data_IF_850441562761
#
_entry.id   IF_850441562761
#
_cell.length_a   1.000
_cell.length_b   1.000
_cell.length_c   1.000
_cell.angle_alpha   90.00
_cell.angle_beta   90.00
_cell.angle_gamma   90.00
#
_symmetry.space_group_name_H-M   'P 1'
#
loop_
_entity.id
_entity.type
_entity.pdbx_description
1 polymer ?
#
# COMPACT_ATOMS: atom_id res chain seq x y z
N UNK A 1 10.08 6.44 -15.91
CA UNK A 1 9.47 6.91 -14.63
C UNK A 1 8.79 6.06 -13.93
N UNK A 2 8.77 5.68 -12.82
CA UNK A 2 7.79 4.71 -12.03
C UNK A 2 7.41 5.11 -11.02
N UNK A 3 6.17 5.17 -10.59
CA UNK A 3 5.61 5.38 -8.92
C UNK A 3 4.54 4.62 -9.17
N UNK A 4 4.10 3.68 -8.14
CA UNK A 4 2.90 3.85 -7.26
C UNK A 4 3.24 3.59 -5.42
N UNK A 5 2.99 4.06 -4.45
CA UNK A 5 1.57 5.19 -4.57
C UNK A 5 1.81 5.30 -2.18
N UNK A 6 2.06 6.71 -2.04
CA UNK A 6 0.77 6.92 -1.65
C UNK A 6 1.30 8.23 -1.67
N UNK A 7 0.39 9.65 -2.02
CA UNK A 7 0.35 10.92 -2.35
C UNK A 7 -0.92 11.47 -1.89
N UNK A 8 -0.16 12.35 -1.19
CA UNK A 8 -1.21 13.42 -1.00
C UNK A 8 -0.55 15.05 -1.82
N UNK A 9 -0.82 15.14 -2.88
CA UNK A 9 -1.14 16.65 -3.47
C UNK A 9 -2.37 16.69 -4.67
N UNK A 10 -2.64 17.92 -4.81
CA UNK A 10 -3.82 17.97 -5.69
C UNK A 10 -3.38 17.58 -6.97
N UNK A 11 -4.56 17.63 -8.31
CA UNK A 11 -4.34 17.73 -9.61
C UNK A 11 -4.20 16.55 -10.54
N UNK A 12 -4.88 17.01 -11.85
CA UNK A 12 -5.40 15.12 -12.36
C UNK A 12 -4.98 14.67 -13.09
N UNK A 13 -4.34 13.79 -13.41
CA UNK A 13 -4.53 12.70 -14.96
C UNK A 13 -4.24 11.33 -14.19
N UNK A 14 -5.08 10.35 -15.27
CA UNK A 14 -5.17 8.89 -14.80
C UNK A 14 -3.80 7.68 -14.76
N UNK A 15 -3.76 7.43 -14.00
CA UNK A 15 -2.75 6.57 -13.79
C UNK A 15 -2.98 4.89 -13.56
N UNK A 16 -2.87 4.07 -14.79
CA UNK A 16 -3.40 2.81 -15.14
C UNK A 16 -1.70 1.86 -15.30
N UNK A 17 -1.29 1.83 -14.23
CA UNK A 17 -0.41 0.53 -14.34
C UNK A 17 0.76 0.15 -12.94
N UNK A 18 0.02 -0.84 -11.95
CA UNK A 18 0.93 -0.85 -10.91
C UNK A 18 2.11 -1.49 -11.52
N UNK A 19 3.35 -0.67 -10.56
CA UNK A 19 4.98 -0.62 -11.30
C UNK A 19 5.34 -2.01 -11.46
N UNK A 20 6.03 -1.99 -11.90
CA UNK A 20 6.73 -3.57 -12.64
C UNK A 20 8.32 -3.15 -11.92
N UNK A 21 8.86 -2.21 -11.55
CA UNK A 21 9.48 -1.54 -11.41
C UNK A 21 10.64 -1.72 -10.24
N UNK A 22 8.91 -0.52 -9.12
CA UNK A 22 9.43 -1.20 -7.38
C UNK A 22 8.03 -0.50 -7.14
N UNK A 23 7.82 -0.33 -5.90
CA UNK A 23 7.20 0.11 -5.08
C UNK A 23 7.78 1.36 -3.93
N UNK A 24 6.77 2.69 -4.11
CA UNK A 24 7.25 3.55 -3.61
C UNK A 24 6.03 3.97 -2.47
N UNK A 25 5.98 4.34 -1.12
CA UNK A 25 5.10 4.90 -0.12
C UNK A 25 5.99 6.40 0.19
N UNK A 26 5.00 7.40 0.20
CA UNK A 26 4.96 8.56 0.74
C UNK A 26 4.40 9.59 2.33
N UNK A 27 4.73 10.05 2.77
CA UNK A 27 4.65 10.58 3.56
C UNK A 27 4.34 11.85 4.16
N UNK A 28 3.44 12.88 3.45
CA UNK A 28 4.00 14.10 2.97
C UNK A 28 4.27 15.01 4.38
N UNK A 29 3.25 15.04 5.03
CA UNK A 29 2.89 15.45 6.28
C UNK A 29 4.42 15.51 7.14
N UNK A 30 5.37 14.36 6.72
CA UNK A 30 6.73 14.37 7.37
C UNK A 30 7.84 14.25 6.55
N UNK A 31 7.49 14.62 4.57
CA UNK A 31 8.66 14.62 4.17
C UNK A 31 9.20 12.98 4.23
N UNK A 32 8.79 12.18 4.59
CA UNK A 32 9.27 10.57 4.34
C UNK A 32 8.70 10.24 2.66
N UNK A 33 10.17 9.53 2.44
CA UNK A 33 9.56 8.48 1.31
C UNK A 33 10.55 7.02 1.40
N UNK A 34 9.99 6.20 1.16
CA UNK A 34 10.10 4.81 1.15
C UNK A 34 10.22 4.06 -0.64
N UNK A 35 11.44 3.81 -0.90
CA UNK A 35 11.60 3.23 -2.20
C UNK A 35 11.42 1.94 -1.70
N UNK A 36 11.30 0.80 -2.54
CA UNK A 36 11.74 -0.47 -3.01
C UNK A 36 12.15 -0.73 -4.13
N UNK A 37 13.01 -1.14 -4.40
CA UNK A 37 13.07 -1.34 -6.29
C UNK A 37 12.95 -3.13 -6.28
N UNK A 38 12.11 -3.80 -7.18
CA UNK A 38 11.49 -4.54 -7.39
C UNK A 38 13.34 -5.80 -7.92
N UNK A 39 13.78 -6.82 -6.95
CA UNK A 39 14.49 -7.72 -7.54
C UNK A 39 14.43 -8.28 -8.75
N UNK A 40 15.70 -9.13 -9.50
CA UNK A 40 15.31 -9.84 -10.51
C UNK A 40 13.92 -10.68 -9.89
N UNK A 41 14.22 -11.20 -9.31
CA UNK A 41 12.92 -12.57 -8.74
C UNK A 41 11.65 -11.94 -8.52
N UNK A 42 11.24 -10.55 -8.16
CA UNK A 42 10.04 -10.17 -8.04
C UNK A 42 10.04 -9.86 -9.95
N UNK A 43 10.56 -9.20 -10.53
CA UNK A 43 10.17 -9.05 -12.13
C UNK A 43 10.08 -10.30 -12.48
N UNK A 44 10.81 -11.49 -12.55
CA UNK A 44 10.41 -12.31 -12.82
C UNK A 44 9.16 -12.81 -12.68
N UNK A 45 8.01 -12.97 -11.89
CA UNK A 45 6.93 -12.72 -11.21
C UNK A 45 6.02 -12.31 -11.86
N UNK A 46 6.16 -10.95 -11.58
CA UNK A 46 5.21 -9.80 -12.90
C UNK A 46 5.36 -10.42 -13.94
N UNK A 47 6.33 -10.66 -14.57
CA UNK A 47 6.51 -10.69 -16.56
C UNK A 47 5.38 -12.55 -16.04
N UNK A 48 5.50 -13.05 -15.23
CA UNK A 48 4.61 -14.57 -15.23
C UNK A 48 3.27 -14.20 -15.29
N UNK A 49 2.99 -13.48 -14.59
CA UNK A 49 1.52 -13.02 -14.07
C UNK A 49 1.07 -12.29 -15.12
N UNK A 50 1.85 -11.16 -15.84
CA UNK A 50 1.72 -10.50 -17.30
C UNK A 50 1.46 -11.57 -18.12
N UNK A 51 2.18 -12.33 -18.23
CA UNK A 51 1.80 -13.95 -19.07
C UNK A 51 0.61 -14.73 -19.10
N UNK A 52 -0.21 -14.55 -18.02
CA UNK A 52 -1.19 -15.55 -17.97
C UNK A 52 -1.31 -15.92 -16.75
N UNK A 53 0.20 -16.55 -15.96
CA UNK A 53 0.36 -17.40 -14.93
C UNK A 53 -0.20 -17.17 -13.78
N UNK A 54 -0.40 -18.18 -12.72
CA UNK A 54 -1.30 -17.67 -11.63
C UNK A 54 -0.23 -17.69 -11.04
N UNK A 55 0.03 -16.57 -10.34
CA UNK A 55 0.81 -16.19 -8.94
C UNK A 55 0.22 -15.46 -7.72
N UNK A 56 0.66 -15.73 -7.10
CA UNK A 56 0.81 -14.53 -5.59
C UNK A 56 1.61 -12.87 -5.51
N UNK A 57 2.32 -12.83 -6.61
CA UNK A 57 2.68 -11.63 -6.55
C UNK A 57 1.74 -10.32 -7.75
N UNK A 58 0.81 -10.90 -7.50
CA UNK A 58 -0.65 -9.84 -8.39
C UNK A 58 -0.62 -8.08 -7.71
N UNK A 59 -1.46 -7.68 -8.31
CA UNK A 59 -1.50 -5.99 -8.03
C UNK A 59 -1.62 -5.33 -6.88
N UNK A 60 -2.64 -6.71 -5.93
CA UNK A 60 -3.53 -6.41 -4.71
C UNK A 60 -2.17 -6.31 -3.57
N UNK A 61 -1.70 -7.94 -3.77
CA UNK A 61 -0.73 -8.12 -3.17
C UNK A 61 0.73 -7.00 -3.26
N UNK A 62 1.12 -6.69 -4.01
CA UNK A 62 2.11 -5.69 -4.46
C UNK A 62 2.08 -4.10 -3.37
N UNK A 63 0.53 -3.91 -3.41
CA UNK A 63 0.15 -2.77 -2.93
C UNK A 63 0.15 -3.21 -1.64
N UNK A 64 -0.47 -3.94 -0.85
CA UNK A 64 -0.20 -4.51 0.62
C UNK A 64 1.12 -4.48 0.82
N UNK A 65 2.02 -5.16 0.53
CA UNK A 65 3.20 -5.12 0.17
C UNK A 65 3.75 -3.71 0.88
N UNK A 66 3.50 -2.49 -0.03
CA UNK A 66 3.68 -1.35 0.18
C UNK A 66 3.52 -0.97 1.44
N UNK A 67 1.95 -0.90 2.23
CA UNK A 67 1.45 -0.68 3.20
C UNK A 67 2.42 -1.33 4.44
N UNK A 68 2.36 -2.85 4.24
CA UNK A 68 3.34 -3.45 5.06
C UNK A 68 4.58 -2.75 5.36
N UNK A 69 5.87 -2.21 4.07
CA UNK A 69 6.93 -1.88 4.56
C UNK A 69 7.21 -0.65 5.23
N UNK A 70 5.90 0.37 4.72
CA UNK A 70 5.80 1.54 5.63
C UNK A 70 5.44 1.79 7.10
N UNK A 71 4.77 0.85 7.16
CA UNK A 71 4.38 0.40 8.64
C UNK A 71 5.90 -0.01 9.22
N UNK A 72 6.86 -1.15 8.83
CA UNK A 72 7.62 -1.69 9.20
C UNK A 72 8.74 -0.61 9.20
N UNK A 73 8.83 0.45 8.69
CA UNK A 73 9.92 1.37 8.56
C UNK A 73 9.79 2.24 9.42
N UNK A 74 8.49 2.69 9.75
CA UNK A 74 8.06 4.12 10.95
C UNK A 74 7.19 3.68 11.95
N UNK A 75 7.20 2.27 12.30
CA UNK A 75 6.38 1.90 13.37
C UNK A 75 6.76 2.49 15.02
N UNK A 76 8.19 2.26 14.93
CA UNK A 76 8.99 2.53 15.58
C UNK A 76 9.16 4.19 16.02
N UNK A 77 9.96 4.67 15.36
CA UNK A 77 9.54 6.44 15.20
C UNK A 77 7.98 6.88 15.59
N UNK A 78 7.12 6.51 14.75
CA UNK A 78 5.59 7.22 15.12
C UNK A 78 4.68 6.81 16.56
N UNK A 79 5.46 5.36 17.31
CA UNK A 79 5.61 5.04 18.43
C UNK A 79 6.05 5.99 19.31
N UNK A 80 7.01 5.63 19.24
CA UNK A 80 8.28 6.81 20.00
C UNK A 80 7.95 8.42 20.29
N UNK A 81 7.43 9.19 19.13
CA UNK A 81 6.50 10.37 19.14
C UNK A 81 5.66 10.30 20.16
N UNK A 82 4.75 9.28 20.45
CA UNK A 82 3.56 9.55 21.28
C UNK A 82 3.03 10.32 22.49
N UNK A 83 2.72 11.34 22.08
CA UNK A 83 3.02 12.21 23.81
C UNK A 83 1.71 11.85 24.43
N UNK A 84 0.57 11.35 23.89
CA UNK A 84 -0.75 10.78 24.47
C UNK A 84 -1.00 9.69 24.31
N UNK A 85 -2.13 9.24 25.16
CA UNK A 85 -2.32 7.76 25.56
C UNK A 85 -3.08 7.17 24.27
N UNK A 86 -3.86 8.05 22.95
CA UNK A 86 -4.42 7.85 21.80
C UNK A 86 -3.40 6.91 20.91
N UNK A 87 -4.67 6.08 19.89
CA UNK A 87 -3.54 5.51 19.02
C UNK A 87 -3.21 6.19 17.92
N UNK A 88 -2.09 6.57 17.70
CA UNK A 88 -1.35 6.99 16.33
C UNK A 88 -2.78 6.42 14.64
N UNK A 89 -3.29 7.16 14.11
CA UNK A 89 -3.79 7.12 13.23
C UNK A 89 -3.29 6.55 12.09
N UNK A 90 -2.91 5.82 10.95
CA UNK A 90 -2.46 5.78 9.38
C UNK A 90 -2.89 5.55 9.14
N UNK A 91 -3.34 6.31 8.02
CA UNK A 91 -4.16 6.13 6.59
C UNK A 91 -3.91 5.89 4.95
N UNK A 92 -3.57 4.84 4.85
CA UNK A 92 -3.45 4.37 3.46
C UNK A 92 -4.50 4.84 2.31
N UNK A 93 -4.07 5.69 1.23
CA UNK A 93 -4.78 6.03 -0.04
C UNK A 93 -4.09 5.20 -1.13
N UNK A 94 -4.84 3.95 -1.70
CA UNK A 94 -4.68 2.95 -2.21
C UNK A 94 -5.43 3.52 -3.74
N UNK A 95 -4.65 3.23 -4.67
CA UNK A 95 -5.29 3.34 -6.38
C UNK A 95 -6.33 2.09 -6.80
N UNK A 96 -6.10 1.07 -5.95
CA UNK A 96 -6.88 -0.48 -5.97
C UNK A 96 -7.80 -0.82 -5.26
N UNK A 97 -9.00 -0.72 -5.42
CA UNK A 97 -10.06 -1.13 -4.27
C UNK A 97 -10.01 -2.64 -3.86
N UNK A 98 -9.88 -3.45 -4.82
CA UNK A 98 -9.64 -4.53 -3.99
C UNK A 98 -8.63 -4.81 -2.78
N UNK A 99 -7.44 -3.82 -2.85
CA UNK A 99 -6.21 -3.97 -1.92
C UNK A 99 -7.33 -3.36 -1.06
N UNK A 100 -8.49 -2.80 -0.44
CA UNK A 100 -9.15 -2.18 0.36
C UNK A 100 -9.73 -3.40 1.68
N UNK A 101 -10.12 -4.22 0.36
CA UNK A 101 -11.01 -5.45 1.06
C UNK A 101 -9.96 -5.83 2.02
N UNK A 102 -8.72 -5.90 2.74
CA UNK A 102 -7.89 -6.72 3.74
C UNK A 102 -8.42 -5.87 4.95
N UNK A 103 -8.55 -4.65 4.94
CA UNK A 103 -8.88 -4.17 6.50
C UNK A 103 -10.35 -4.54 6.47
N UNK A 104 -11.43 -4.76 6.10
CA UNK A 104 -12.53 -5.06 6.71
C UNK A 104 -13.11 -6.75 6.45
N UNK A 105 -12.21 -7.83 5.45
CA UNK A 105 -11.87 -8.83 5.80
C UNK A 105 -11.01 -9.65 6.82
N UNK A 106 -10.28 -9.18 6.96
CA UNK A 106 -8.78 -9.89 7.96
C UNK A 106 -7.89 -10.61 7.09
N UNK A 107 -9.10 -11.24 5.40
CA UNK A 107 -8.48 -12.54 5.22
C UNK A 107 -7.98 -12.30 3.64
N UNK A 108 -7.28 -13.21 3.46
CA UNK A 108 -6.83 -13.29 1.73
C UNK A 108 -6.74 -15.24 1.34
N UNK A 109 -7.15 -15.58 0.37
CA UNK A 109 -6.67 -16.75 -0.53
C UNK A 109 -4.81 -17.50 -0.34
N UNK A 110 -4.59 -15.90 -1.07
CA UNK A 110 -3.26 -15.68 -1.32
C UNK A 110 -2.76 -15.60 0.18
N UNK A 111 -1.52 -16.84 0.02
CA UNK A 111 -0.70 -17.11 1.47
C UNK A 111 0.42 -16.06 1.53
N UNK A 112 0.95 -15.32 0.70
CA UNK A 112 1.96 -14.27 0.91
C UNK A 112 0.89 -12.48 1.27
N UNK A 113 -0.33 -12.62 0.69
CA UNK A 113 -0.84 -11.34 1.63
C UNK A 113 -1.77 -11.63 2.82
N UNK A 114 -1.87 -13.13 3.00
CA UNK A 114 -2.41 -13.02 4.25
C UNK A 114 -1.41 -12.96 5.55
N UNK A 115 0.33 -13.39 5.25
CA UNK A 115 0.55 -13.09 5.93
C UNK A 115 0.91 -11.33 6.45
N UNK A 116 1.44 -10.63 5.31
CA UNK A 116 0.63 -9.05 5.04
C UNK A 116 -0.05 -8.65 6.14
N UNK A 117 -1.02 -9.04 5.81
CA UNK A 117 -2.12 -8.87 6.62
C UNK A 117 -2.29 -9.41 8.50
N UNK A 118 -1.43 -10.52 8.40
CA UNK A 118 -1.60 -11.00 10.13
C UNK A 118 -0.28 -9.83 10.17
N UNK A 119 0.40 -9.81 9.74
CA UNK A 119 1.52 -8.60 10.55
C UNK A 119 1.48 -7.64 10.51
N UNK A 120 0.09 -6.52 9.83
CA UNK A 120 -0.14 -5.38 9.82
C UNK A 120 -1.22 -5.36 10.74
N UNK A 121 -2.07 -6.73 11.18
CA UNK A 121 -2.85 -6.75 12.51
C UNK A 121 -1.76 -6.62 13.90
N UNK A 122 -1.08 -7.26 13.98
CA UNK A 122 0.29 -7.48 14.94
C UNK A 122 0.98 -6.21 15.18
N UNK A 123 1.39 -5.45 14.29
CA UNK A 123 2.17 -3.88 14.17
C UNK A 123 0.28 -3.37 14.98
N UNK A 124 -0.46 -2.93 14.22
CA UNK A 124 -1.33 -2.07 14.96
C UNK A 124 -1.72 -2.55 16.32
N UNK A 125 -1.24 -3.53 16.74
CA UNK A 125 -1.47 -3.68 18.38
C UNK A 125 -0.39 -3.54 18.97
N UNK A 126 0.83 -3.89 18.46
CA UNK A 126 2.18 -3.32 19.46
C UNK A 126 2.47 -2.31 19.63
N UNK A 127 2.21 -1.26 18.36
CA UNK A 127 2.47 0.06 18.44
C UNK A 127 1.52 1.01 18.80
N UNK A 128 -0.11 -0.07 19.02
CA UNK A 128 -0.94 0.80 19.09
C UNK A 128 -1.45 1.78 18.26
N UNK A 129 -1.50 1.47 16.87
CA UNK A 129 -1.73 2.30 15.70
C UNK A 129 -3.38 1.71 15.68
N UNK A 130 -4.06 3.09 14.80
CA UNK A 130 -5.21 2.48 14.31
C UNK A 130 -4.89 2.65 12.59
N UNK A 131 -4.83 1.31 12.11
CA UNK A 131 -5.33 1.55 10.33
C UNK A 131 -6.06 1.88 9.73
N UNK A 132 -6.28 2.63 8.33
CA UNK A 132 -7.03 2.56 7.88
C UNK A 132 -7.09 2.83 6.35
N UNK A 133 -8.26 2.82 5.45
CA UNK A 133 -7.50 2.89 3.85
C UNK A 133 -8.48 3.20 3.21
N UNK A 134 -8.79 4.35 1.85
CA UNK A 134 -9.09 4.59 1.01
C UNK A 134 -9.05 4.79 0.00
N UNK A 135 -10.05 4.58 -1.20
CA UNK A 135 -9.39 4.63 -2.86
C UNK A 135 -9.19 6.24 -3.02
N UNK A 136 -8.19 6.18 -4.43
CA UNK A 136 -8.34 7.53 -4.80
C UNK A 136 -9.62 7.68 -5.37
N UNK A 137 -10.59 9.26 -5.15
CA UNK A 137 -11.69 9.71 -6.02
C UNK A 137 -11.16 9.40 -7.74
N UNK A 138 -12.37 8.31 -8.07
CA UNK A 138 -12.46 8.27 -9.50
C UNK A 138 -11.95 9.88 -9.93
N UNK A 139 -11.51 10.34 -10.91
CA UNK A 139 -11.82 11.96 -11.48
C UNK A 139 -13.00 12.06 -12.44
N UNK A 140 -14.03 12.38 -12.01
CA UNK A 140 -15.13 12.43 -12.66
C UNK A 140 -14.52 13.46 -13.86
N UNK A 141 -14.49 12.65 -14.70
CA UNK A 141 -14.66 13.42 -16.31
C UNK A 141 -16.37 13.99 -16.45
N UNK A 142 -15.95 15.24 -16.50
CA UNK A 142 -17.30 15.87 -17.08
C UNK A 142 -17.65 15.30 -18.10
N UNK A 143 -18.97 14.59 -18.04
CA UNK A 143 -19.93 14.30 -18.78
C UNK A 143 -19.43 15.22 -20.65
N UNK A 144 -19.72 15.10 -21.83
CA UNK A 144 -19.44 16.04 -22.50
C UNK A 144 -21.44 16.76 -22.73
N UNK A 145 -21.93 17.78 -22.44
CA UNK A 145 -23.07 18.20 -22.65
C UNK A 145 -23.54 17.89 -23.63
#
# INVERSE_FOLDING_TARGET
>A
MIFPLCFWTHSPTRHHDASVVGLCVLVPSRLLALTYQFQPGDRKLINEFKAGETNEFEVNYRELLACALAIHAWDEPWHSERTHNSPTHVHFRVDNTMTISWQSKLASRDSRAQLLIRLLSTWEQRYGLRLSSSVFPASKTPRPT
#
